data_IF_807944744151
#
_entry.id   IF_807944744151
#
_cell.length_a   1.000
_cell.length_b   1.000
_cell.length_c   1.000
_cell.angle_alpha   90.00
_cell.angle_beta   90.00
_cell.angle_gamma   90.00
#
_symmetry.space_group_name_H-M   'P 1'
#
loop_
_entity.id
_entity.type
_entity.pdbx_description
1 polymer ?
#
# COMPACT_ATOMS: atom_id res chain seq x y z
N UNK A 1 -33.79 -14.45 -56.78
CA UNK A 1 -33.35 -14.29 -55.23
C UNK A 1 -34.29 -13.29 -54.96
N UNK A 2 -35.48 -12.70 -54.52
CA UNK A 2 -36.28 -11.40 -54.14
C UNK A 2 -35.05 -10.63 -53.57
N UNK A 3 -35.31 -9.45 -53.51
CA UNK A 3 -34.61 -8.43 -52.73
C UNK A 3 -34.75 -8.18 -51.44
N UNK A 4 -35.68 -8.78 -50.98
CA UNK A 4 -36.28 -8.76 -49.60
C UNK A 4 -35.36 -9.66 -48.68
N UNK A 5 -35.29 -10.80 -49.98
CA UNK A 5 -34.07 -12.11 -48.72
C UNK A 5 -32.80 -11.56 -48.91
N UNK A 6 -32.59 -10.49 -49.68
CA UNK A 6 -31.20 -10.16 -49.72
C UNK A 6 -30.80 -9.00 -48.62
N UNK A 7 -31.96 -8.56 -48.37
CA UNK A 7 -32.07 -7.04 -46.89
C UNK A 7 -31.93 -7.93 -45.80
N UNK A 8 -32.54 -8.80 -45.42
CA UNK A 8 -32.78 -9.59 -44.43
C UNK A 8 -31.33 -10.29 -43.85
N UNK A 9 -31.00 -10.91 -44.78
CA UNK A 9 -29.34 -11.66 -44.76
C UNK A 9 -28.48 -10.33 -44.53
N UNK A 10 -28.15 -9.06 -44.95
CA UNK A 10 -27.67 -8.06 -44.42
C UNK A 10 -28.20 -7.67 -43.33
N UNK A 11 -29.24 -7.55 -42.82
CA UNK A 11 -29.14 -6.81 -41.20
C UNK A 11 -28.73 -7.84 -40.39
N UNK A 12 -28.96 -9.31 -40.66
CA UNK A 12 -28.68 -10.19 -39.88
C UNK A 12 -27.31 -10.26 -39.37
N UNK A 13 -26.20 -10.21 -40.54
CA UNK A 13 -25.07 -9.89 -40.52
C UNK A 13 -24.40 -8.36 -39.73
N UNK A 14 -25.26 -7.45 -39.68
CA UNK A 14 -25.10 -6.26 -39.23
C UNK A 14 -24.77 -6.18 -37.91
N UNK A 15 -25.55 -7.27 -37.48
CA UNK A 15 -26.10 -7.13 -35.67
C UNK A 15 -24.82 -8.06 -35.04
N UNK A 16 -24.29 -9.02 -35.94
CA UNK A 16 -23.38 -10.01 -35.57
C UNK A 16 -21.85 -9.16 -35.27
N UNK A 17 -21.82 -8.37 -36.30
CA UNK A 17 -20.55 -7.37 -35.64
C UNK A 17 -20.35 -6.04 -34.22
N UNK A 18 -21.76 -6.07 -33.67
CA UNK A 18 -21.60 -5.15 -32.27
C UNK A 18 -21.45 -5.97 -30.89
N UNK A 19 -21.44 -7.56 -31.25
CA UNK A 19 -20.92 -8.08 -30.01
C UNK A 19 -19.38 -8.37 -30.01
N UNK A 20 -18.74 -6.68 -30.33
CA UNK A 20 -17.21 -6.59 -30.15
C UNK A 20 -16.84 -6.51 -28.64
N UNK A 21 -16.60 -7.75 -27.96
CA UNK A 21 -15.88 -8.10 -26.72
C UNK A 21 -15.57 -6.80 -25.80
N UNK A 22 -16.67 -6.86 -24.97
CA UNK A 22 -16.12 -6.09 -23.73
C UNK A 22 -15.06 -6.97 -23.11
N UNK A 23 -14.01 -6.99 -23.51
CA UNK A 23 -12.68 -7.47 -22.91
C UNK A 23 -11.98 -7.17 -21.25
N UNK A 24 -13.30 -7.86 -20.60
CA UNK A 24 -12.64 -7.43 -19.32
C UNK A 24 -11.01 -7.46 -19.20
N UNK A 25 -10.47 -6.30 -19.05
CA UNK A 25 -8.88 -6.67 -18.67
C UNK A 25 -9.00 -6.14 -16.94
N UNK A 26 -8.32 -7.08 -16.75
CA UNK A 26 -8.59 -6.91 -15.07
C UNK A 26 -7.49 -5.42 -14.59
N UNK A 27 -8.66 -5.05 -13.74
CA UNK A 27 -7.90 -4.23 -13.12
C UNK A 27 -6.38 -4.44 -12.17
N UNK A 28 -5.89 -3.17 -11.95
CA UNK A 28 -4.78 -3.97 -11.10
C UNK A 28 -5.20 -3.98 -9.70
N UNK A 29 -4.90 -5.11 -9.15
CA UNK A 29 -5.13 -5.33 -7.74
C UNK A 29 -3.97 -4.37 -6.87
N UNK A 30 -5.11 -3.88 -5.78
CA UNK A 30 -3.65 -2.72 -5.07
C UNK A 30 -4.13 -3.56 -3.29
N UNK A 31 -2.88 -3.66 -2.92
CA UNK A 31 -3.08 -3.99 -1.86
C UNK A 31 -2.09 -3.46 -1.00
N UNK A 32 -2.39 -2.58 0.58
CA UNK A 32 -1.60 -1.73 1.33
C UNK A 32 -2.45 -2.86 2.73
N UNK A 33 -0.59 -2.23 3.13
CA UNK A 33 -0.54 -3.06 4.64
C UNK A 33 -0.01 -2.33 5.55
N UNK A 34 -0.54 -2.06 6.68
CA UNK A 34 0.70 -1.53 7.29
C UNK A 34 -0.20 -1.89 9.14
N UNK A 35 0.80 -2.45 9.59
CA UNK A 35 0.69 -3.49 10.71
C UNK A 35 1.83 -2.86 11.62
N UNK A 36 1.68 -2.74 12.96
CA UNK A 36 1.99 -2.38 14.12
C UNK A 36 2.22 -3.91 14.73
N UNK A 37 3.64 -4.08 15.11
CA UNK A 37 3.61 -5.53 16.01
C UNK A 37 5.10 -5.52 17.02
N UNK A 38 5.33 -6.34 18.08
CA UNK A 38 6.37 -6.23 18.48
C UNK A 38 7.74 -7.09 17.87
N UNK A 39 8.57 -6.03 18.61
CA UNK A 39 10.17 -6.62 18.18
C UNK A 39 10.34 -7.87 18.76
N UNK A 40 11.39 -8.79 17.70
CA UNK A 40 12.19 -9.79 18.46
C UNK A 40 12.89 -9.59 19.80
N UNK A 41 13.53 -10.79 19.81
CA UNK A 41 15.24 -10.37 21.02
C UNK A 41 15.94 -10.23 20.36
N UNK A 42 16.18 -11.00 19.20
CA UNK A 42 17.45 -10.79 18.17
C UNK A 42 17.05 -9.13 17.19
N UNK A 43 16.12 -8.59 16.79
CA UNK A 43 15.87 -7.42 16.79
C UNK A 43 16.79 -6.04 17.93
N UNK A 44 15.58 -6.54 19.18
CA UNK A 44 15.93 -5.73 20.46
C UNK A 44 17.61 -5.78 20.44
N UNK A 45 18.26 -7.19 20.54
CA UNK A 45 20.18 -7.20 20.68
C UNK A 45 20.69 -6.11 20.36
N UNK A 46 20.04 -5.52 18.97
CA UNK A 46 21.06 -4.69 17.95
C UNK A 46 20.73 -3.63 18.06
N UNK A 47 19.66 -3.10 19.04
CA UNK A 47 19.16 -2.03 19.02
C UNK A 47 20.21 -1.07 19.98
N UNK A 48 20.65 -0.14 19.67
CA UNK A 48 21.49 0.63 20.56
C UNK A 48 20.44 1.18 21.33
N UNK A 49 20.64 1.28 22.40
CA UNK A 49 19.46 2.14 23.49
C UNK A 49 20.43 3.00 24.66
N UNK A 50 21.60 3.27 24.52
CA UNK A 50 22.51 3.96 25.45
C UNK A 50 21.87 5.28 26.00
N UNK A 51 20.79 6.00 24.90
CA UNK A 51 20.11 7.04 25.32
C UNK A 51 19.32 6.87 26.36
N UNK A 52 18.59 5.71 26.48
CA UNK A 52 17.53 5.79 27.33
C UNK A 52 17.56 5.23 28.79
N UNK A 53 16.91 5.32 29.87
CA UNK A 53 17.05 5.06 30.70
C UNK A 53 15.90 3.44 31.58
N UNK A 54 16.87 2.28 31.29
CA UNK A 54 16.32 0.75 31.99
C UNK A 54 15.55 0.08 30.61
N UNK A 55 15.72 0.88 29.15
CA UNK A 55 14.86 0.29 28.64
C UNK A 55 14.81 -1.22 28.18
N UNK A 56 13.42 -1.57 27.77
CA UNK A 56 12.91 -2.57 28.02
C UNK A 56 12.48 -2.95 26.14
N UNK A 57 12.14 -4.56 25.70
CA UNK A 57 11.87 -4.72 24.51
C UNK A 57 10.67 -4.52 24.62
N UNK A 58 9.64 -4.74 25.44
CA UNK A 58 8.48 -4.36 25.40
C UNK A 58 8.21 -2.90 25.04
N UNK A 59 9.26 -2.47 25.11
CA UNK A 59 9.21 -0.10 25.13
C UNK A 59 9.17 -0.27 23.69
N UNK A 60 9.38 -1.10 22.32
CA UNK A 60 9.87 -1.24 21.10
C UNK A 60 8.45 -2.09 20.40
N UNK A 61 8.52 -1.16 19.73
CA UNK A 61 7.66 -1.97 18.35
C UNK A 61 7.95 -1.86 16.89
N UNK A 62 7.95 -2.75 15.74
CA UNK A 62 7.99 -2.33 14.47
C UNK A 62 6.41 -2.22 13.67
N UNK A 63 7.13 -0.87 13.21
CA UNK A 63 5.91 -0.90 11.80
C UNK A 63 6.72 -1.76 10.95
N UNK A 64 5.55 -2.41 10.36
CA UNK A 64 5.80 -3.29 8.40
C UNK A 64 4.58 -2.51 7.79
N UNK A 65 4.84 -1.67 6.79
CA UNK A 65 4.69 -1.45 5.60
C UNK A 65 4.74 -2.40 4.30
N UNK A 66 3.78 -2.71 3.66
CA UNK A 66 3.66 -2.87 2.44
C UNK A 66 3.18 -2.55 1.45
N UNK A 67 3.14 -2.08 0.03
CA UNK A 67 2.22 -1.86 -1.04
C UNK A 67 2.79 -2.81 -1.57
N UNK A 68 1.67 -3.17 -2.40
CA UNK A 68 1.56 -4.50 -3.70
C UNK A 68 0.65 -4.05 -4.52
N UNK A 69 1.07 -3.93 -5.89
CA UNK A 69 0.30 -3.55 -6.68
C UNK A 69 0.16 -5.12 -7.87
N UNK A 70 -0.66 -5.84 -8.54
CA UNK A 70 -0.63 -6.74 -9.68
C UNK A 70 -1.29 -6.34 -10.66
N UNK A 71 -0.97 -6.75 -11.96
CA UNK A 71 -1.56 -5.97 -13.22
C UNK A 71 -1.48 -5.51 -13.80
N UNK A 72 -0.11 -5.03 -13.24
CA UNK A 72 0.12 -3.65 -13.72
C UNK A 72 0.59 -3.68 -15.38
N UNK A 73 0.71 -4.74 -16.50
CA UNK A 73 0.36 -4.15 -17.14
C UNK A 73 -0.50 -3.88 -18.18
N UNK A 74 -1.69 -4.10 -17.50
CA UNK A 74 -2.91 -3.89 -18.10
C UNK A 74 -3.77 -2.25 -17.72
N UNK A 75 -2.95 -1.40 -17.02
CA UNK A 75 -2.66 0.26 -16.98
C UNK A 75 -1.58 0.85 -17.85
N UNK A 76 -1.93 2.28 -17.81
CA UNK A 76 -0.87 3.41 -18.26
C UNK A 76 -0.57 4.44 -17.46
N UNK A 77 0.89 4.83 -17.27
CA UNK A 77 0.76 6.04 -16.35
C UNK A 77 0.51 6.25 -14.80
N UNK A 78 1.06 4.52 -14.58
CA UNK A 78 1.00 4.60 -13.37
C UNK A 78 1.90 5.71 -12.24
N UNK A 79 1.64 6.23 -11.25
CA UNK A 79 2.14 7.17 -10.33
C UNK A 79 2.00 6.24 -8.87
N UNK A 80 3.35 6.25 -8.43
CA UNK A 80 3.00 5.54 -6.92
C UNK A 80 3.67 6.43 -5.48
N UNK A 81 2.88 7.39 -4.93
CA UNK A 81 3.39 8.08 -3.81
C UNK A 81 3.16 7.36 -2.29
N UNK A 82 3.73 6.15 -2.19
CA UNK A 82 4.00 5.70 -0.90
C UNK A 82 4.14 6.49 0.18
N UNK A 83 3.93 6.74 1.46
CA UNK A 83 4.48 7.57 2.66
C UNK A 83 6.23 7.00 2.75
N UNK A 84 6.63 8.00 3.30
CA UNK A 84 7.95 7.60 3.61
C UNK A 84 8.25 8.60 4.73
N UNK A 85 7.63 9.85 5.26
CA UNK A 85 7.60 10.72 6.71
C UNK A 85 7.48 9.57 7.81
N UNK A 86 8.64 9.01 7.85
CA UNK A 86 7.93 8.11 9.07
C UNK A 86 8.54 8.64 10.77
N UNK A 87 9.86 9.53 10.38
CA UNK A 87 10.16 9.77 12.02
C UNK A 87 9.80 10.91 11.87
N UNK A 88 9.15 11.72 11.02
CA UNK A 88 7.78 13.03 11.34
C UNK A 88 6.32 12.60 11.78
N UNK A 89 6.18 11.38 11.41
CA UNK A 89 4.44 11.05 11.65
C UNK A 89 4.92 10.51 13.57
N UNK A 90 5.93 9.84 14.11
CA UNK A 90 6.00 9.17 14.94
C UNK A 90 7.19 10.46 15.87
N UNK A 91 7.58 10.98 15.45
CA UNK A 91 7.53 12.92 15.99
C UNK A 91 8.75 12.31 17.30
N UNK A 92 9.03 13.13 17.71
CA UNK A 92 9.65 13.69 19.25
C UNK A 92 8.35 13.84 19.75
N UNK A 93 8.08 13.36 21.09
CA UNK A 93 6.65 13.98 21.91
C UNK A 93 6.96 13.39 23.41
N UNK A 94 6.95 14.10 23.71
CA UNK A 94 7.18 14.62 25.13
C UNK A 94 8.84 14.56 25.84
N UNK A 95 9.83 14.92 24.83
CA UNK A 95 11.38 15.21 24.61
C UNK A 95 12.28 13.57 24.67
N UNK A 96 11.09 12.71 23.83
CA UNK A 96 11.39 11.52 23.84
C UNK A 96 11.45 11.22 22.42
N UNK A 97 12.61 10.73 21.78
CA UNK A 97 13.11 10.20 20.81
C UNK A 97 12.43 9.16 20.29
N UNK A 98 11.16 9.34 19.51
CA UNK A 98 10.21 7.94 19.20
C UNK A 98 10.80 6.82 17.73
N UNK A 99 11.22 7.52 16.89
CA UNK A 99 11.72 7.17 15.74
C UNK A 99 12.88 6.34 16.15
N UNK A 100 13.52 4.72 16.16
CA UNK A 100 14.67 4.38 16.39
C UNK A 100 15.25 4.53 15.01
N UNK A 101 15.36 3.71 14.03
CA UNK A 101 15.78 3.24 12.70
C UNK A 101 15.07 2.41 12.33
N UNK A 102 15.38 2.77 10.68
CA UNK A 102 14.28 0.94 9.36
C UNK A 102 14.85 1.71 8.53
N UNK A 103 14.01 0.63 7.74
CA UNK A 103 14.67 1.32 5.89
C UNK A 103 13.94 0.80 5.35
N UNK A 104 13.79 1.88 4.53
CA UNK A 104 12.06 2.42 3.33
C UNK A 104 12.56 1.41 1.92
N UNK A 105 13.72 0.89 1.72
CA UNK A 105 14.21 0.35 0.55
C UNK A 105 14.32 -0.98 0.38
N UNK A 106 13.33 -1.46 0.04
CA UNK A 106 12.76 -2.97 -0.59
C UNK A 106 11.82 -2.41 -1.73
N UNK A 107 12.51 -2.01 -2.87
CA UNK A 107 12.00 -1.90 -4.51
C UNK A 107 12.87 -3.40 -4.51
N UNK A 108 11.84 -4.64 -4.43
CA UNK A 108 11.75 -5.66 -4.94
C UNK A 108 11.85 -5.25 -6.55
N UNK A 109 12.67 -5.60 -7.15
CA UNK A 109 13.11 -5.32 -9.00
C UNK A 109 11.40 -5.88 -9.48
N UNK A 110 11.10 -4.55 -9.85
CA UNK A 110 9.28 -4.53 -10.96
C UNK A 110 9.22 -6.49 -11.14
N UNK A 111 8.45 -7.17 -11.45
CA UNK A 111 8.00 -8.06 -12.46
C UNK A 111 7.66 -7.29 -12.89
N UNK A 112 7.46 -8.08 -14.53
CA UNK A 112 6.81 -7.69 -15.70
C UNK A 112 5.36 -6.66 -15.61
N UNK A 113 5.07 -7.91 -13.78
CA UNK A 113 3.27 -7.54 -13.44
C UNK A 113 2.88 -6.71 -12.12
N UNK A 114 4.10 -6.55 -11.71
CA UNK A 114 3.97 -6.43 -10.22
C UNK A 114 5.11 -5.48 -9.86
N UNK A 115 4.50 -4.27 -9.10
CA UNK A 115 5.70 -3.43 -8.65
C UNK A 115 5.05 -3.71 -6.53
N UNK A 116 6.42 -3.73 -6.05
CA UNK A 116 6.30 -3.85 -4.55
C UNK A 116 7.03 -2.62 -3.69
N UNK A 117 6.62 -2.21 -2.73
CA UNK A 117 7.29 -1.32 -2.10
C UNK A 117 6.95 -1.48 -0.59
N UNK A 118 7.87 -1.67 0.18
CA UNK A 118 8.09 -1.78 1.86
C UNK A 118 8.70 -0.84 2.28
N UNK A 119 8.23 -0.85 3.74
CA UNK A 119 9.10 -0.13 5.11
C UNK A 119 8.92 -1.20 6.55
N UNK A 120 10.30 -1.12 6.73
CA UNK A 120 10.67 -1.59 8.26
C UNK A 120 11.01 -0.96 9.44
N UNK A 121 9.96 -0.20 10.03
CA UNK A 121 10.67 0.52 11.58
C UNK A 121 10.26 0.26 12.43
N UNK A 122 11.70 0.33 12.97
CA UNK A 122 11.90 0.50 14.08
C UNK A 122 11.74 1.62 15.68
N UNK A 123 10.19 1.57 16.50
CA UNK A 123 10.35 2.65 17.16
C UNK A 123 9.92 2.42 18.47
N UNK A 124 10.37 3.41 19.32
CA UNK A 124 10.24 3.29 20.75
C UNK A 124 8.54 3.38 21.10
N UNK A 125 7.67 2.80 21.36
CA UNK A 125 6.39 2.46 21.56
C UNK A 125 6.17 3.24 23.49
N UNK A 126 6.59 2.54 24.15
CA UNK A 126 6.79 3.36 25.71
C UNK A 126 5.52 4.39 25.81
N UNK A 127 4.32 4.08 26.14
CA UNK A 127 3.61 5.69 27.31
C UNK A 127 2.65 5.25 25.79
N UNK A 128 2.13 4.71 24.51
CA UNK A 128 1.35 4.90 23.75
C UNK A 128 0.91 3.96 23.46
N UNK A 129 -0.53 4.52 23.36
CA UNK A 129 -1.77 3.54 23.33
C UNK A 129 -2.04 3.73 21.97
N UNK A 130 -3.09 2.44 21.30
CA UNK A 130 -2.87 2.13 19.65
C UNK A 130 -4.05 3.68 19.31
N UNK A 131 -4.40 4.49 20.34
CA UNK A 131 -5.46 5.32 19.99
C UNK A 131 -4.43 6.37 19.68
N UNK A 132 -3.41 6.80 20.20
CA UNK A 132 -2.57 7.47 19.78
C UNK A 132 -1.51 7.47 19.00
N UNK A 133 -0.92 5.93 18.50
CA UNK A 133 -0.52 5.77 17.44
C UNK A 133 -1.68 5.99 15.99
N UNK A 134 -2.87 5.74 16.36
CA UNK A 134 -3.40 5.99 14.95
C UNK A 134 -3.90 7.56 14.82
N UNK A 135 -3.85 8.63 16.03
CA UNK A 135 -3.71 9.83 15.80
C UNK A 135 -2.28 10.13 15.53
N UNK A 136 -0.97 9.80 15.53
CA UNK A 136 -0.02 10.21 14.81
C UNK A 136 0.26 9.90 13.38
N UNK A 137 -0.25 8.82 12.85
CA UNK A 137 -0.87 8.69 11.61
C UNK A 137 -1.99 9.16 10.93
N UNK A 138 -2.67 9.80 11.30
CA UNK A 138 -4.04 10.10 11.03
C UNK A 138 -4.25 11.29 9.64
N UNK A 139 -2.71 11.84 8.81
CA UNK A 139 -2.75 12.28 7.95
C UNK A 139 -2.09 11.63 6.83
N UNK A 140 -0.90 10.40 7.48
CA UNK A 140 -0.51 9.42 6.57
C UNK A 140 -1.17 9.47 5.80
N UNK A 141 -0.97 8.57 3.98
CA UNK A 141 -1.78 8.65 3.33
C UNK A 141 -0.48 7.81 2.15
N UNK A 142 -1.01 6.95 1.15
CA UNK A 142 -0.07 6.19 0.33
C UNK A 142 -1.45 6.54 -1.22
N UNK A 143 -0.80 7.71 -1.92
CA UNK A 143 -1.14 7.46 -3.68
C UNK A 143 -1.09 6.71 -4.41
N UNK A 144 -2.35 6.31 -5.30
CA UNK A 144 -1.58 5.57 -6.19
C UNK A 144 -2.86 5.70 -7.60
N UNK A 145 -1.73 6.49 -8.47
CA UNK A 145 -3.23 6.80 -9.61
C UNK A 145 -2.71 6.34 -10.84
N UNK A 146 -3.45 5.59 -11.88
CA UNK A 146 -3.28 5.26 -13.37
C UNK A 146 -4.16 5.58 -14.43
N UNK A 147 -3.92 5.38 -15.75
CA UNK A 147 -4.81 5.54 -16.80
C UNK A 147 -5.40 4.49 -16.96
N UNK A 148 -6.74 3.71 -16.63
CA UNK A 148 -7.14 2.81 -16.79
C UNK A 148 -7.16 2.59 -18.66
N UNK A 149 -8.06 1.31 -19.27
CA UNK A 149 -7.95 0.72 -20.74
C UNK A 149 -8.67 1.49 -21.40
N UNK A 150 -9.48 2.49 -21.12
CA UNK A 150 -10.65 3.27 -21.26
C UNK A 150 -10.61 4.54 -21.18
N UNK A 151 -8.77 4.72 -21.08
CA UNK A 151 -8.09 6.54 -21.05
C UNK A 151 -9.09 6.98 -19.33
N UNK A 152 -9.63 6.35 -18.73
CA UNK A 152 -10.06 7.17 -17.48
C UNK A 152 -8.80 7.38 -16.57
N UNK A 153 -8.74 8.24 -15.63
CA UNK A 153 -7.63 8.48 -14.99
C UNK A 153 -8.13 7.80 -14.27
N UNK A 154 -7.57 7.25 -13.26
CA UNK A 154 -8.24 7.18 -11.80
C UNK A 154 -7.21 6.97 -10.51
N UNK A 155 -7.47 7.30 -9.37
CA UNK A 155 -6.79 7.95 -7.89
C UNK A 155 -7.43 7.09 -6.84
N UNK A 156 -6.46 6.70 -6.25
CA UNK A 156 -6.66 5.71 -5.18
C UNK A 156 -6.23 6.31 -3.77
N UNK A 157 -6.76 6.70 -2.51
CA UNK A 157 -5.93 6.95 -1.53
C UNK A 157 -6.59 6.14 -0.58
N UNK A 158 -4.89 5.28 0.56
CA UNK A 158 -5.04 4.86 1.37
C UNK A 158 -4.79 5.46 2.37
N UNK A 159 -5.54 5.88 3.53
CA UNK A 159 -5.32 6.26 4.97
C UNK A 159 -4.22 5.29 6.01
N UNK A 160 -3.65 5.79 6.14
CA UNK A 160 -3.14 4.71 6.77
C UNK A 160 -3.05 4.66 8.27
N UNK A 161 -3.77 5.23 8.75
CA UNK A 161 -4.15 5.35 10.75
C UNK A 161 -5.59 4.69 10.23
N UNK A 162 -6.31 4.40 9.14
CA UNK A 162 -7.68 3.44 8.97
C UNK A 162 -7.41 2.26 8.54
N UNK A 163 -6.34 1.79 7.95
CA UNK A 163 -5.63 0.12 7.98
C UNK A 163 -4.66 -0.19 8.68
N UNK A 164 -4.75 0.85 9.86
CA UNK A 164 -3.62 0.24 10.87
C UNK A 164 -3.92 -0.74 11.74
N UNK A 165 -3.33 -2.33 11.50
CA UNK A 165 -3.37 -3.37 12.61
C UNK A 165 -2.58 -3.83 13.60
N UNK A 166 -2.99 -3.85 14.59
CA UNK A 166 -1.77 -4.14 15.71
C UNK A 166 -1.92 -5.34 15.91
N UNK A 167 -0.77 -6.18 16.14
CA UNK A 167 -0.88 -7.88 16.21
C UNK A 167 0.13 -7.72 17.82
N UNK A 168 -1.03 -8.35 18.39
CA UNK A 168 -0.97 -8.82 19.96
C UNK A 168 0.14 -9.81 20.15
N UNK A 169 1.25 -9.79 21.07
CA UNK A 169 1.86 -11.13 21.83
C UNK A 169 1.10 -11.81 21.53
N UNK A 170 1.08 -13.30 21.50
CA UNK A 170 0.51 -14.65 21.97
C UNK A 170 1.30 -14.71 23.54
#
# INVERSE_FOLDING_TARGET
MKIERIFMIFVGMLTFFLVTACSKSEEPIINVQFKISPISAEEYGVIGTKELNNPKQTDFQKINYKLRITNTNTIKNLKIHSYDDWKKALGDTDDIKRYWFGNIMEEERPTENSIEHKAKIVFYAKGLSEKELKAKFKNAHTTISWTDKNNKKVNQQFQLSEIMEFKKTK
#
